data_IF_055439363373
#
_entry.id   IF_055439363373
#
_cell.length_a   1.000
_cell.length_b   1.000
_cell.length_c   1.000
_cell.angle_alpha   90.00
_cell.angle_beta   90.00
_cell.angle_gamma   90.00
#
_symmetry.space_group_name_H-M   'P 1'
#
loop_
_entity.id
_entity.type
_entity.pdbx_description
1 polymer ?
#
# COMPACT_ATOMS: atom_id res chain seq x y z
N UNK A 1 -10.75 4.30 10.13
CA UNK A 1 -11.00 3.10 9.53
C UNK A 1 -9.17 2.93 8.74
N UNK A 2 -9.44 1.63 8.58
CA UNK A 2 -7.92 0.54 8.08
C UNK A 2 -8.71 0.09 6.44
N UNK A 3 -8.54 0.63 5.62
CA UNK A 3 -8.87 0.20 4.18
C UNK A 3 -7.68 -0.66 3.38
N UNK A 4 -7.31 -1.63 3.40
CA UNK A 4 -6.62 -2.42 2.72
C UNK A 4 -7.24 -3.30 1.65
N UNK A 5 -6.47 -4.06 0.82
CA UNK A 5 -6.32 -5.05 -0.58
C UNK A 5 -7.51 -6.25 0.58
N UNK A 6 -6.76 -6.82 1.37
CA UNK A 6 -7.47 -8.20 1.61
C UNK A 6 -7.91 -8.24 3.22
N UNK A 7 -8.23 -9.27 3.90
CA UNK A 7 -8.89 -9.03 5.14
C UNK A 7 -7.43 -9.38 6.02
N UNK A 8 -6.93 -9.97 5.51
CA UNK A 8 -5.22 -10.00 6.52
C UNK A 8 -4.58 -9.04 6.67
N UNK A 9 -4.47 -8.15 5.05
CA UNK A 9 -3.84 -7.48 5.25
C UNK A 9 -4.22 -5.95 6.11
N UNK A 10 -5.66 -5.69 5.93
CA UNK A 10 -6.48 -4.88 7.57
C UNK A 10 -6.09 -5.17 8.38
N UNK A 11 -6.33 -6.75 8.74
CA UNK A 11 -5.31 -6.94 10.38
C UNK A 11 -4.28 -6.64 10.78
N UNK A 12 -3.16 -6.67 9.45
CA UNK A 12 -2.07 -5.90 9.87
C UNK A 12 -2.23 -4.24 9.82
N UNK A 13 -2.67 -3.92 9.02
CA UNK A 13 -3.02 -2.40 9.74
C UNK A 13 -3.73 -2.06 10.91
N UNK A 14 -4.29 -2.60 11.36
CA UNK A 14 -5.07 -2.51 12.37
C UNK A 14 -4.28 -2.91 13.29
N UNK A 15 -3.26 -3.71 13.70
CA UNK A 15 -2.59 -4.55 14.77
C UNK A 15 -1.30 -3.13 14.56
N UNK A 16 -1.11 -2.66 13.76
CA UNK A 16 -0.06 -1.58 13.40
C UNK A 16 -0.71 -0.10 14.53
N UNK A 17 -1.91 0.48 13.82
CA UNK A 17 -2.19 1.65 14.53
C UNK A 17 -2.72 1.30 15.91
N UNK A 18 -3.27 0.04 16.48
CA UNK A 18 -3.45 -0.46 17.42
C UNK A 18 -2.01 -0.34 18.56
N UNK A 19 -0.92 -0.75 18.15
CA UNK A 19 0.68 -0.26 18.49
C UNK A 19 0.98 0.95 19.16
N UNK A 20 0.14 1.53 18.09
CA UNK A 20 0.31 3.37 18.23
C UNK A 20 -0.68 3.96 19.42
N UNK A 21 -1.50 2.96 20.25
CA UNK A 21 -2.85 3.58 21.10
C UNK A 21 -3.99 3.50 20.10
N UNK A 22 -3.99 3.23 18.79
CA UNK A 22 -5.44 3.60 18.14
C UNK A 22 -6.32 2.42 18.46
N UNK A 23 -7.88 2.92 18.96
CA UNK A 23 -8.81 1.97 19.60
C UNK A 23 -10.07 2.07 18.37
N UNK A 24 -10.86 1.45 18.50
CA UNK A 24 -12.00 1.34 17.61
C UNK A 24 -12.13 1.59 16.31
N UNK A 25 -11.08 0.96 15.62
CA UNK A 25 -11.12 0.54 14.25
C UNK A 25 -11.59 0.38 13.49
N UNK A 26 -12.41 0.35 12.00
CA UNK A 26 -13.67 -0.03 11.62
C UNK A 26 -12.45 -0.67 10.40
N UNK A 27 -12.39 -1.85 10.20
CA UNK A 27 -11.80 -2.85 8.78
C UNK A 27 -12.55 -2.82 7.58
N UNK A 28 -11.70 -2.71 6.87
CA UNK A 28 -11.98 -2.05 5.41
C UNK A 28 -11.43 -3.13 4.38
N UNK A 29 -11.55 -4.14 4.04
CA UNK A 29 -11.08 -4.89 2.65
C UNK A 29 -12.07 -5.04 1.94
N UNK A 30 -11.02 -4.08 1.02
CA UNK A 30 -11.72 -3.92 -0.77
C UNK A 30 -11.86 -5.85 -0.92
N UNK A 31 -11.48 -6.62 -0.92
CA UNK A 31 -11.73 -8.24 -1.33
C UNK A 31 -11.34 -8.58 -0.58
N UNK A 32 -12.25 -10.33 -0.66
CA UNK A 32 -11.94 -11.14 0.40
C UNK A 32 -10.54 -12.14 -0.18
N UNK A 33 -9.98 -11.68 -0.98
CA UNK A 33 -8.93 -12.33 -1.39
C UNK A 33 -7.87 -11.60 -2.61
N UNK A 34 -6.48 -12.24 -2.45
CA UNK A 34 -5.85 -11.79 -3.81
C UNK A 34 -6.50 -11.70 -4.94
N UNK A 35 -7.14 -12.53 -5.95
CA UNK A 35 -7.50 -12.88 -6.54
C UNK A 35 -8.73 -11.91 -7.05
N UNK A 36 -9.76 -11.92 -6.26
CA UNK A 36 -10.76 -10.54 -6.01
C UNK A 36 -10.23 -8.93 -5.94
N UNK A 37 -9.22 -8.61 -5.35
CA UNK A 37 -7.84 -7.59 -5.31
C UNK A 37 -7.47 -7.07 -6.76
N UNK A 38 -7.01 -8.68 -7.42
CA UNK A 38 -6.48 -7.97 -8.62
C UNK A 38 -7.39 -7.78 -9.97
N UNK A 39 -8.84 -8.37 -9.80
CA UNK A 39 -10.36 -8.09 -10.38
C UNK A 39 -10.35 -6.70 -9.57
N UNK A 40 -10.35 -6.25 -8.70
CA UNK A 40 -11.02 -5.34 -8.43
C UNK A 40 -9.39 -3.98 -8.91
N UNK A 41 -8.54 -3.86 -8.68
CA UNK A 41 -7.39 -3.16 -9.44
C UNK A 41 -7.25 -3.24 -11.11
N UNK A 42 -7.74 -4.03 -11.71
CA UNK A 42 -8.07 -4.78 -12.97
C UNK A 42 -9.42 -3.72 -13.67
N UNK A 43 -10.74 -2.68 -13.03
CA UNK A 43 -11.20 -2.42 -13.29
C UNK A 43 -10.94 -1.07 -13.97
N UNK A 44 -12.19 -0.23 -14.82
CA UNK A 44 -11.31 0.86 -15.02
C UNK A 44 -11.61 1.65 -14.19
N UNK A 45 -11.10 3.27 -14.14
CA UNK A 45 -10.66 4.13 -13.00
C UNK A 45 -12.24 4.69 -12.35
N UNK A 46 -13.42 4.75 -13.31
CA UNK A 46 -14.51 5.33 -12.81
C UNK A 46 -15.27 4.27 -12.09
N UNK A 47 -15.02 2.72 -12.46
CA UNK A 47 -15.64 1.70 -11.44
C UNK A 47 -15.39 1.17 -10.12
N UNK A 48 -13.60 1.64 -10.38
CA UNK A 48 -13.17 1.67 -8.89
C UNK A 48 -13.18 2.65 -8.05
N UNK A 49 -13.51 3.92 -8.45
CA UNK A 49 -13.76 5.38 -7.87
C UNK A 49 -15.14 5.33 -7.29
N UNK A 50 -16.27 4.56 -8.04
CA UNK A 50 -18.08 4.51 -7.43
C UNK A 50 -17.49 3.68 -6.67
N UNK A 51 -17.11 2.09 -6.24
CA UNK A 51 -16.80 1.35 -5.48
C UNK A 51 -15.81 1.86 -3.74
N UNK A 52 -14.69 3.07 -3.90
CA UNK A 52 -14.02 3.29 -3.00
C UNK A 52 -15.13 4.77 -2.50
N UNK A 53 -15.71 5.61 -3.93
CA UNK A 53 -16.50 6.52 -2.91
C UNK A 53 -17.69 6.25 -1.63
N UNK A 54 -18.34 4.73 -2.61
CA UNK A 54 -19.64 4.43 -1.65
C UNK A 54 -19.37 3.82 -0.28
N UNK A 55 -18.15 3.06 -0.17
CA UNK A 55 -17.22 2.94 1.35
C UNK A 55 -16.46 4.05 2.16
N UNK A 56 -16.20 5.36 1.35
CA UNK A 56 -16.08 6.52 2.27
C UNK A 56 -17.65 7.55 2.95
N UNK A 57 -18.41 7.22 1.89
CA UNK A 57 -19.51 7.76 2.51
C UNK A 57 -20.30 6.45 3.45
N UNK A 58 -20.03 5.63 3.28
CA UNK A 58 -21.00 4.47 4.85
C UNK A 58 -19.57 5.17 5.83
N UNK A 59 -18.33 4.74 5.86
CA UNK A 59 -17.62 5.06 6.83
C UNK A 59 -17.89 6.83 7.79
N UNK A 60 -17.93 7.69 6.63
CA UNK A 60 -18.57 9.09 7.14
C UNK A 60 -20.20 8.46 8.24
N UNK A 61 -20.74 7.96 7.70
CA UNK A 61 -22.30 7.74 8.26
C UNK A 61 -21.68 7.02 9.91
N UNK A 62 -20.54 6.30 9.64
CA UNK A 62 -20.08 5.44 11.33
C UNK A 62 -19.41 7.10 11.83
N UNK A 63 -18.92 8.03 11.79
CA UNK A 63 -18.71 8.78 12.10
C UNK A 63 -17.06 8.62 11.99
N UNK A 64 -16.44 7.82 10.98
CA UNK A 64 -14.85 7.85 10.65
C UNK A 64 -14.46 9.42 10.45
N UNK A 65 -13.47 9.66 11.11
CA UNK A 65 -12.92 10.81 10.46
C UNK A 65 -11.32 10.74 10.24
N UNK A 66 -10.94 9.56 9.89
CA UNK A 66 -9.98 8.96 9.01
C UNK A 66 -9.93 8.03 8.68
N UNK A 67 -9.42 7.94 7.27
CA UNK A 67 -8.92 6.78 6.96
C UNK A 67 -8.04 6.38 6.31
N UNK A 68 -7.27 5.20 6.90
CA UNK A 68 -5.83 4.75 6.71
C UNK A 68 -5.67 3.58 5.73
N UNK A 69 -5.09 3.83 4.67
CA UNK A 69 -4.77 2.86 3.64
C UNK A 69 -3.68 2.27 3.52
N UNK A 70 -3.69 1.04 3.86
CA UNK A 70 -2.23 0.26 4.37
C UNK A 70 -2.31 -0.94 3.27
N UNK A 71 -2.33 -0.54 1.68
CA UNK A 71 -2.27 -1.47 0.84
C UNK A 71 -1.54 -0.13 -0.67
N UNK A 72 -0.46 -0.41 -0.94
CA UNK A 72 0.36 0.05 -1.82
C UNK A 72 -0.02 -0.03 -3.10
N UNK A 73 -0.82 -1.37 -3.36
CA UNK A 73 -1.17 -1.40 -5.00
C UNK A 73 -2.74 -0.74 -5.14
N UNK A 74 -3.34 -0.73 -4.40
CA UNK A 74 -4.74 0.12 -3.88
C UNK A 74 -4.65 1.74 -4.30
N UNK A 75 -3.29 2.09 -3.56
CA UNK A 75 -3.04 3.84 -3.24
C UNK A 75 -2.41 3.92 -4.57
N UNK A 76 -2.36 3.31 -5.49
CA UNK A 76 -1.47 3.51 -6.42
C UNK A 76 -2.59 2.93 -7.99
N UNK A 77 -3.73 2.63 -7.61
CA UNK A 77 -4.88 2.71 -8.65
C UNK A 77 -6.05 3.53 -8.47
N UNK A 78 -6.05 4.28 -6.99
CA UNK A 78 -7.48 4.81 -6.76
C UNK A 78 -6.58 6.48 -6.14
N UNK A 79 -6.96 7.66 -7.10
CA UNK A 79 -6.67 8.94 -6.15
C UNK A 79 -6.60 9.42 -5.03
N UNK A 80 -6.94 8.65 -3.98
CA UNK A 80 -6.93 9.56 -2.36
C UNK A 80 -6.97 10.40 -2.18
N UNK A 81 -5.94 11.18 -2.52
CA UNK A 81 -5.67 12.60 -2.59
C UNK A 81 -6.44 13.71 -2.97
N UNK A 82 -7.34 13.09 -4.34
CA UNK A 82 -8.02 13.53 -4.52
C UNK A 82 -9.88 13.35 -4.09
N UNK A 83 -9.73 12.40 -3.59
CA UNK A 83 -11.02 12.08 -3.24
C UNK A 83 -11.31 11.97 -1.64
N UNK A 84 -10.27 12.27 -0.74
CA UNK A 84 -9.98 12.85 0.30
C UNK A 84 -10.51 14.99 0.24
N UNK A 85 -9.96 15.54 -0.37
CA UNK A 85 -10.38 16.87 -0.92
C UNK A 85 -11.86 16.94 -0.87
N UNK A 86 -12.34 15.84 -2.33
CA UNK A 86 -14.15 15.72 -2.53
C UNK A 86 -14.73 15.63 -1.55
N UNK A 87 -14.60 14.38 -0.78
CA UNK A 87 -15.52 14.10 0.70
C UNK A 87 -15.26 14.62 1.53
N UNK A 88 -14.37 15.55 1.43
CA UNK A 88 -13.87 16.57 3.17
C UNK A 88 -13.97 15.32 4.60
N UNK A 89 -12.84 14.15 3.96
CA UNK A 89 -12.14 12.97 5.14
C UNK A 89 -11.06 13.24 4.95
N UNK A 90 -10.18 13.12 6.06
CA UNK A 90 -8.84 12.70 6.07
C UNK A 90 -8.42 11.38 5.44
N UNK A 91 -7.78 11.03 4.59
CA UNK A 91 -7.10 9.54 3.93
C UNK A 91 -5.43 10.03 4.15
N UNK A 92 -5.00 8.98 4.50
CA UNK A 92 -3.65 9.02 4.83
C UNK A 92 -3.29 7.26 4.00
N UNK A 93 -2.02 7.67 2.88
CA UNK A 93 -1.69 6.71 2.24
C UNK A 93 -0.19 6.31 2.35
N UNK A 94 0.06 4.99 2.17
CA UNK A 94 1.75 4.86 1.57
C UNK A 94 2.59 5.82 1.26
N UNK A 95 1.64 5.88 -0.18
CA UNK A 95 2.17 6.98 -1.11
C UNK A 95 2.42 8.68 -0.95
N UNK A 96 1.98 9.21 0.39
CA UNK A 96 2.36 10.36 0.85
C UNK A 96 3.73 10.57 1.67
N UNK A 97 3.96 8.77 1.94
CA UNK A 97 5.24 8.69 2.64
C UNK A 97 6.28 8.70 1.64
N UNK A 98 6.35 7.85 0.58
CA UNK A 98 7.22 7.72 -0.38
C UNK A 98 7.61 9.17 -1.36
N UNK A 99 6.78 10.40 -1.85
CA UNK A 99 6.95 11.29 -1.98
C UNK A 99 7.79 12.14 -1.35
N UNK A 100 7.95 11.92 0.30
CA UNK A 100 8.73 12.34 1.76
C UNK A 100 10.07 11.60 0.94
N UNK A 101 9.98 10.24 1.20
CA UNK A 101 11.26 9.82 1.29
C UNK A 101 12.16 10.18 -0.22
N UNK A 102 11.71 10.71 -1.18
CA UNK A 102 12.05 10.49 -2.81
C UNK A 102 12.94 12.54 -2.62
N UNK A 103 12.39 13.46 -1.37
CA UNK A 103 13.27 14.08 -1.32
C UNK A 103 14.43 14.09 -0.49
N UNK A 104 14.93 12.96 0.41
CA UNK A 104 15.62 12.67 1.11
C UNK A 104 16.76 11.71 0.56
N UNK A 105 16.50 10.87 -0.36
CA UNK A 105 17.81 10.31 -0.95
C UNK A 105 17.99 10.35 -2.17
N UNK A 106 19.31 9.82 -3.17
CA UNK A 106 19.24 10.10 -4.11
C UNK A 106 19.86 9.02 -4.32
N UNK A 107 19.20 7.58 -4.46
CA UNK A 107 19.21 6.32 -4.92
C UNK A 107 18.45 5.44 -3.75
N UNK A 108 17.76 4.79 -4.37
CA UNK A 108 16.66 3.62 -3.67
C UNK A 108 16.71 2.54 -4.54
N UNK A 109 16.45 1.49 -3.52
CA UNK A 109 16.11 0.06 -3.76
C UNK A 109 14.58 -0.18 -3.79
N UNK A 110 13.44 -0.57 -4.73
CA UNK A 110 12.06 -0.63 -3.83
C UNK A 110 11.70 -2.13 -4.18
N UNK A 111 11.32 -2.69 -3.46
CA UNK A 111 10.63 -4.32 -3.42
C UNK A 111 9.15 -4.13 -3.34
N UNK A 112 8.46 -4.61 -4.00
CA UNK A 112 6.94 -4.97 -4.23
C UNK A 112 6.44 -6.25 -4.61
N UNK A 113 5.22 -6.29 -4.14
CA UNK A 113 4.88 -7.82 -4.03
C UNK A 113 4.13 -7.58 -5.80
N UNK A 114 3.87 -6.91 -6.36
CA UNK A 114 3.48 -6.81 -7.76
C UNK A 114 4.27 -5.36 -8.38
N UNK A 115 3.44 -5.48 -10.21
CA UNK A 115 3.67 -4.28 -10.84
C UNK A 115 2.94 -3.14 -10.51
N UNK A 116 1.84 -3.15 -10.15
CA UNK A 116 1.08 -2.46 -10.20
C UNK A 116 1.44 -1.42 -8.44
N UNK A 117 2.01 -2.03 -7.70
CA UNK A 117 2.37 -1.51 -6.42
C UNK A 117 3.73 -0.84 -6.87
N UNK A 118 4.68 -1.67 -7.60
CA UNK A 118 5.95 -0.65 -7.71
C UNK A 118 5.80 0.17 -8.49
N UNK A 119 5.14 0.07 -9.85
CA UNK A 119 5.10 1.61 -10.16
C UNK A 119 4.41 2.95 -9.61
N UNK A 120 3.20 2.36 -8.70
CA UNK A 120 3.14 3.55 -7.95
C UNK A 120 3.62 4.04 -6.57
N UNK A 121 4.41 3.26 -6.19
CA UNK A 121 5.59 3.82 -5.17
C UNK A 121 6.64 4.80 -6.78
N UNK A 122 7.22 3.98 -7.70
CA UNK A 122 8.15 4.86 -8.67
C UNK A 122 7.22 6.02 -8.65
N UNK A 123 6.48 6.19 -9.26
CA UNK A 123 6.16 7.43 -9.54
C UNK A 123 5.98 8.79 -8.74
N UNK A 124 5.14 8.17 -7.34
CA UNK A 124 5.49 8.96 -6.31
C UNK A 124 6.88 9.70 -5.58
N UNK A 125 8.02 8.96 -5.66
CA UNK A 125 9.01 9.13 -5.59
C UNK A 125 9.33 10.20 -6.98
N UNK A 126 9.31 9.52 -8.02
CA UNK A 126 9.77 10.29 -9.10
C UNK A 126 8.90 12.14 -9.01
N UNK A 127 8.20 12.12 -8.83
CA UNK A 127 7.03 12.93 -8.48
C UNK A 127 7.51 14.29 -7.79
N UNK A 128 8.24 13.81 -6.53
CA UNK A 128 9.00 14.60 -5.86
C UNK A 128 10.23 14.74 -5.91
N UNK A 129 11.16 13.89 -6.63
CA UNK A 129 12.48 13.95 -6.86
C UNK A 129 13.10 12.99 -8.57
N UNK A 130 12.59 13.73 -9.44
CA UNK A 130 13.00 13.73 -11.37
C UNK A 130 14.28 12.89 -11.16
N UNK A 131 15.31 13.63 -10.36
CA UNK A 131 16.39 12.97 -10.57
C UNK A 131 17.04 11.98 -9.50
N UNK A 132 15.98 11.21 -8.82
CA UNK A 132 16.22 9.91 -7.63
C UNK A 132 16.42 9.16 -8.89
N UNK A 133 17.25 7.88 -8.03
CA UNK A 133 17.79 6.85 -8.91
C UNK A 133 16.79 5.38 -8.30
N UNK A 134 16.03 5.03 -8.55
CA UNK A 134 15.25 4.24 -8.44
C UNK A 134 15.60 2.34 -8.73
N UNK A 135 15.66 1.62 -8.25
CA UNK A 135 15.99 0.21 -8.54
C UNK A 135 14.88 -0.49 -8.39
N UNK A 136 13.87 -0.85 -9.31
CA UNK A 136 12.68 -1.52 -8.44
C UNK A 136 12.45 -2.94 -8.97
N UNK A 137 11.93 -3.79 -8.09
CA UNK A 137 11.92 -4.92 -8.22
C UNK A 137 10.51 -5.40 -7.67
N UNK A 138 9.96 -6.22 -8.57
CA UNK A 138 8.38 -7.40 -8.33
C UNK A 138 8.82 -8.14 -7.71
N UNK A 139 8.73 -8.81 -6.80
CA UNK A 139 8.75 -9.99 -6.22
C UNK A 139 7.58 -10.85 -5.47
N UNK A 140 7.05 -11.49 -6.65
CA UNK A 140 5.98 -12.33 -6.27
C UNK A 140 6.29 -13.29 -5.81
N UNK A 141 7.22 -13.91 -5.88
CA UNK A 141 7.33 -15.33 -4.84
C UNK A 141 8.48 -14.80 -3.67
N UNK A 142 8.66 -13.28 -3.05
CA UNK A 142 8.85 -13.19 -1.67
C UNK A 142 7.47 -12.81 -0.73
N UNK A 143 6.34 -12.30 -1.50
CA UNK A 143 4.94 -11.98 -1.05
C UNK A 143 4.36 -13.59 -0.71
N UNK A 144 4.43 -14.74 -1.45
CA UNK A 144 3.89 -16.14 -1.12
C UNK A 144 4.74 -16.74 0.38
N UNK A 145 6.09 -16.17 0.18
CA UNK A 145 6.89 -16.42 1.65
C UNK A 145 6.52 -16.24 2.95
N UNK A 146 5.81 -14.97 2.47
CA UNK A 146 5.84 -14.10 3.50
C UNK A 146 4.47 -14.79 4.16
N UNK A 147 3.42 -14.96 3.26
CA UNK A 147 1.90 -15.21 3.58
C UNK A 147 2.28 -16.98 3.69
N UNK A 148 3.08 -17.75 3.26
CA UNK A 148 3.11 -18.78 4.07
C UNK A 148 3.75 -19.05 5.16
N UNK A 149 4.06 -18.24 6.38
CA UNK A 149 4.56 -17.74 7.33
C UNK A 149 6.25 -18.31 7.50
N UNK A 150 6.69 -18.29 6.42
CA UNK A 150 7.93 -18.70 6.60
C UNK A 150 8.98 -17.66 7.70
N UNK A 151 9.56 -17.99 8.72
CA UNK A 151 10.45 -17.09 9.42
C UNK A 151 11.11 -16.03 8.31
N UNK A 152 11.33 -14.62 9.15
CA UNK A 152 12.36 -13.88 8.10
C UNK A 152 13.64 -14.31 7.94
N UNK A 153 14.45 -15.23 8.89
CA UNK A 153 15.97 -15.60 8.44
C UNK A 153 15.29 -16.67 7.87
N UNK A 154 15.16 -17.32 7.45
CA UNK A 154 14.54 -17.98 5.94
C UNK A 154 14.62 -17.33 4.67
N UNK A 155 13.73 -16.35 5.19
CA UNK A 155 13.03 -16.12 3.70
C UNK A 155 14.53 -14.83 3.61
N UNK A 156 15.52 -14.36 4.24
CA UNK A 156 16.90 -13.67 3.65
C UNK A 156 17.12 -13.93 3.04
N UNK A 157 17.82 -15.90 3.98
CA UNK A 157 18.84 -16.89 2.90
C UNK A 157 18.03 -17.20 1.98
N UNK A 158 17.24 -17.33 1.97
CA UNK A 158 16.45 -18.21 0.67
C UNK A 158 16.75 -17.05 -0.59
N UNK A 159 16.09 -16.14 -0.55
CA UNK A 159 16.03 -15.27 -1.61
C UNK A 159 17.35 -14.47 -1.73
N UNK A 160 18.69 -14.87 -0.67
CA UNK A 160 19.89 -14.05 -1.51
C UNK A 160 19.64 -12.87 -1.20
N UNK A 161 19.33 -11.80 -0.31
CA UNK A 161 19.23 -10.44 0.30
C UNK A 161 20.42 -10.12 0.57
N UNK A 162 20.88 -10.66 1.36
CA UNK A 162 22.78 -10.14 1.53
C UNK A 162 23.44 -9.76 0.50
N UNK A 163 23.30 -10.88 -0.56
CA UNK A 163 23.80 -10.62 -2.09
C UNK A 163 23.28 -8.95 -2.52
N UNK A 164 22.02 -9.21 -2.55
CA UNK A 164 21.59 -8.52 -3.16
C UNK A 164 22.48 -6.64 -2.61
N UNK A 165 22.27 -6.54 -1.13
CA UNK A 165 22.20 -5.54 -0.30
C UNK A 165 24.05 -5.44 -0.89
N UNK A 166 24.77 -5.78 -0.33
CA UNK A 166 26.08 -6.11 -1.09
C UNK A 166 26.54 -5.44 -2.47
N UNK A 167 25.36 -5.90 -2.94
CA UNK A 167 26.08 -4.89 -4.67
C UNK A 167 25.41 -3.05 -4.83
N UNK A 168 24.35 -2.93 -3.48
CA UNK A 168 24.16 -1.54 -3.50
C UNK A 168 25.05 -0.77 -2.64
N UNK A 169 25.64 -1.26 -2.12
CA UNK A 169 27.01 -1.09 -1.11
C UNK A 169 28.31 -0.33 -2.03
#
# INVERSE_FOLDING_TARGET
AVMAGTPIDSKLGENLLNSYGYNDIVLVPISNNPVEQTTFQSLNDSEREKIIVEIIEQLKEKNCEVIFVYCNSLSSVVDFDRLAIEHNIKIVTPMQMYRNLGLEYKYLAVMAANSHGLTGVENNLYVSNPSLRVLGLSMLELVKAIEEENCPEKIVKDFNFEVLFNYFE
#
